data_IF_649941098880
#
_entry.id   IF_649941098880
#
_cell.length_a   1.000
_cell.length_b   1.000
_cell.length_c   1.000
_cell.angle_alpha   90.00
_cell.angle_beta   90.00
_cell.angle_gamma   90.00
#
_symmetry.space_group_name_H-M   'P 1'
#
loop_
_entity.id
_entity.type
_entity.pdbx_description
1 polymer ?
#
# COMPACT_ATOMS: atom_id res chain seq x y z
N UNK A 1 4.62 -4.76 -32.74
CA UNK A 1 4.76 -3.00 -31.99
C UNK A 1 4.18 -2.41 -31.55
N UNK A 2 2.80 -2.50 -31.29
CA UNK A 2 1.84 -1.42 -29.94
C UNK A 2 2.05 -1.79 -28.86
N UNK A 3 2.04 -3.03 -27.94
CA UNK A 3 2.32 -3.83 -27.12
C UNK A 3 3.45 -3.45 -26.31
N UNK A 4 4.28 -3.37 -27.05
CA UNK A 4 6.08 -3.29 -27.05
C UNK A 4 6.51 -1.75 -26.24
N UNK A 5 6.10 -0.80 -27.59
CA UNK A 5 5.54 0.85 -27.34
C UNK A 5 4.89 1.46 -25.98
N UNK A 6 3.74 0.84 -25.44
CA UNK A 6 3.31 1.13 -24.03
C UNK A 6 3.58 0.14 -23.05
N UNK A 7 4.72 -0.65 -22.92
CA UNK A 7 5.66 -1.42 -22.17
C UNK A 7 6.71 -0.45 -21.53
N UNK A 8 7.28 0.28 -22.81
CA UNK A 8 8.43 0.89 -22.38
C UNK A 8 7.89 2.38 -22.25
N UNK A 9 6.96 2.56 -22.73
CA UNK A 9 6.44 4.11 -22.14
C UNK A 9 6.24 3.88 -20.38
N UNK A 10 5.16 3.04 -20.24
CA UNK A 10 5.12 2.81 -18.51
C UNK A 10 6.19 2.90 -17.92
N UNK A 11 7.39 1.74 -18.21
CA UNK A 11 8.74 2.46 -17.58
C UNK A 11 9.63 3.46 -17.75
N UNK A 12 9.33 4.07 -18.20
CA UNK A 12 9.13 5.58 -18.57
C UNK A 12 9.21 6.35 -17.75
N UNK A 13 7.62 6.44 -17.78
CA UNK A 13 6.81 7.10 -16.79
C UNK A 13 7.18 6.69 -15.61
N UNK A 14 7.57 5.69 -15.25
CA UNK A 14 7.23 4.93 -13.52
C UNK A 14 8.77 5.72 -13.00
N UNK A 15 9.63 5.28 -14.35
CA UNK A 15 11.12 5.88 -13.80
C UNK A 15 11.56 7.35 -13.59
N UNK A 16 10.42 8.20 -14.59
CA UNK A 16 10.61 9.84 -14.20
C UNK A 16 9.35 9.75 -13.00
N UNK A 17 7.95 9.59 -12.93
CA UNK A 17 7.43 10.67 -11.76
C UNK A 17 7.45 9.30 -10.69
N UNK A 18 7.99 8.21 -10.92
CA UNK A 18 7.85 7.37 -9.47
C UNK A 18 6.79 6.85 -9.40
N UNK A 19 5.62 7.20 -10.17
CA UNK A 19 4.18 6.41 -10.25
C UNK A 19 3.42 6.47 -11.24
N UNK A 20 2.90 4.95 -11.40
CA UNK A 20 2.22 4.63 -13.14
C UNK A 20 0.43 4.33 -12.27
N UNK A 21 -0.27 4.63 -13.00
CA UNK A 21 -1.58 4.14 -12.97
C UNK A 21 -2.27 3.16 -14.29
N UNK A 22 -2.60 2.14 -14.11
CA UNK A 22 -2.79 1.59 -15.55
C UNK A 22 -4.27 0.97 -14.78
N UNK A 23 -5.09 1.24 -16.04
CA UNK A 23 -6.43 1.11 -15.52
C UNK A 23 -7.16 0.05 -16.33
N UNK A 24 -7.49 -0.91 -15.78
CA UNK A 24 -8.23 -1.97 -15.50
C UNK A 24 -7.72 -3.33 -15.95
N UNK A 25 -6.69 -2.88 -14.97
CA UNK A 25 -5.49 -4.50 -15.00
C UNK A 25 -6.12 -5.82 -14.67
N UNK A 26 -7.08 -5.20 -13.57
CA UNK A 26 -7.92 -6.48 -13.14
C UNK A 26 -9.12 -6.84 -13.67
N UNK A 27 -9.54 -7.83 -14.19
CA UNK A 27 -11.26 -8.30 -14.46
C UNK A 27 -12.17 -8.27 -13.39
N UNK A 28 -13.51 -7.66 -13.66
CA UNK A 28 -14.13 -7.57 -12.57
C UNK A 28 -14.63 -9.04 -11.44
N UNK A 29 -14.05 -10.69 -12.02
CA UNK A 29 -14.83 -11.91 -11.32
C UNK A 29 -13.45 -11.89 -10.60
N UNK A 30 -12.09 -12.02 -10.84
CA UNK A 30 -11.34 -11.92 -9.15
C UNK A 30 -11.61 -10.89 -8.51
N UNK A 31 -11.75 -9.89 -8.95
CA UNK A 31 -12.26 -9.31 -7.74
C UNK A 31 -13.46 -8.92 -6.64
N UNK A 32 -14.61 -9.34 -7.39
CA UNK A 32 -15.64 -9.79 -6.76
C UNK A 32 -15.54 -11.12 -5.53
N UNK A 33 -14.88 -11.95 -6.19
CA UNK A 33 -14.13 -13.54 -5.30
C UNK A 33 -13.56 -13.10 -4.21
N UNK A 34 -12.53 -11.78 -4.09
CA UNK A 34 -11.70 -11.52 -2.92
C UNK A 34 -12.70 -10.43 -2.48
N UNK A 35 -13.24 -9.87 -3.16
CA UNK A 35 -14.45 -8.86 -2.06
C UNK A 35 -15.79 -9.86 -1.27
N UNK A 36 -15.92 -11.17 -1.69
CA UNK A 36 -16.65 -11.74 -0.97
C UNK A 36 -16.43 -12.11 0.38
N UNK A 37 -14.97 -13.08 0.31
CA UNK A 37 -14.30 -13.95 0.79
C UNK A 37 -13.92 -12.53 1.92
N UNK A 38 -13.07 -11.07 1.84
CA UNK A 38 -13.02 -10.18 2.79
C UNK A 38 -14.27 -9.95 3.02
N UNK A 39 -15.46 -9.17 2.73
CA UNK A 39 -16.44 -9.19 3.58
C UNK A 39 -17.03 -10.41 4.52
N UNK A 40 -16.89 -11.27 4.34
CA UNK A 40 -17.19 -12.50 5.18
C UNK A 40 -16.26 -12.48 6.47
N UNK A 41 -14.67 -12.25 5.86
CA UNK A 41 -13.78 -12.04 6.88
C UNK A 41 -13.65 -10.42 8.21
N UNK A 42 -14.39 -9.57 7.15
CA UNK A 42 -14.80 -8.49 8.09
C UNK A 42 -15.86 -8.51 8.83
N UNK A 43 -17.03 -9.18 8.33
CA UNK A 43 -17.86 -9.70 9.28
C UNK A 43 -17.49 -10.53 10.66
N UNK A 44 -16.83 -11.44 10.37
CA UNK A 44 -17.07 -12.00 11.55
C UNK A 44 -15.71 -11.15 12.46
N UNK A 45 -14.98 -10.68 12.42
CA UNK A 45 -14.45 -9.61 12.88
C UNK A 45 -14.96 -8.83 14.16
N UNK A 46 -15.91 -8.03 12.98
CA UNK A 46 -16.66 -6.89 13.77
C UNK A 46 -17.96 -7.58 14.66
N UNK A 47 -18.58 -9.26 14.47
CA UNK A 47 -19.08 -10.31 15.20
C UNK A 47 -18.33 -10.50 16.76
N UNK A 48 -16.76 -10.25 16.81
CA UNK A 48 -15.98 -10.66 17.67
C UNK A 48 -15.77 -11.92 17.62
N UNK A 49 -15.63 -12.73 16.15
CA UNK A 49 -15.61 -14.32 16.07
C UNK A 49 -14.39 -14.66 15.78
N UNK A 50 -13.34 -14.39 16.61
CA UNK A 50 -11.74 -14.41 16.33
C UNK A 50 -11.41 -16.20 16.63
N UNK A 51 -12.17 -16.79 17.08
CA UNK A 51 -12.00 -18.41 17.86
C UNK A 51 -11.88 -19.04 16.16
N UNK A 52 -12.73 -18.67 15.07
CA UNK A 52 -13.01 -19.34 14.37
C UNK A 52 -11.66 -19.29 12.99
N UNK A 53 -10.80 -18.09 13.35
CA UNK A 53 -9.47 -17.34 12.73
C UNK A 53 -8.63 -18.06 13.21
N UNK A 54 -8.55 -19.40 13.86
CA UNK A 54 -7.04 -19.79 14.73
C UNK A 54 -6.05 -19.89 14.31
N UNK A 55 -6.21 -19.95 13.17
CA UNK A 55 -4.99 -20.32 12.04
C UNK A 55 -3.86 -19.03 12.06
N UNK A 56 -4.90 -17.37 12.55
CA UNK A 56 -4.15 -16.41 12.24
C UNK A 56 -3.80 -15.54 12.70
N UNK A 57 -2.83 -15.05 13.21
CA UNK A 57 -2.73 -13.51 14.40
C UNK A 57 -3.23 -12.40 14.32
N UNK A 58 -4.61 -12.39 15.49
CA UNK A 58 -5.33 -10.91 15.40
C UNK A 58 -5.08 -10.14 16.37
N UNK A 59 -4.51 -8.67 15.59
CA UNK A 59 -4.23 -8.15 16.44
C UNK A 59 -4.94 -6.58 16.38
N UNK A 60 -4.46 -5.52 18.26
CA UNK A 60 -4.68 -4.87 17.86
C UNK A 60 -3.29 -3.30 17.66
N UNK A 61 -2.85 -3.24 17.50
CA UNK A 61 -1.54 -2.42 17.30
C UNK A 61 -1.36 -1.14 16.50
N UNK A 62 -0.75 -0.10 17.00
CA UNK A 62 -0.84 1.27 16.10
C UNK A 62 0.42 1.08 15.78
N UNK A 63 0.16 0.79 13.97
CA UNK A 63 1.26 0.59 12.76
C UNK A 63 2.11 0.15 13.14
N UNK A 64 2.40 -0.77 14.37
CA UNK A 64 3.76 -1.53 15.03
C UNK A 64 3.74 -2.67 14.04
N UNK A 65 5.22 -3.00 12.96
CA UNK A 65 5.34 -4.35 12.43
C UNK A 65 5.76 -5.61 13.04
N UNK A 66 6.02 -5.41 14.31
CA UNK A 66 6.63 -6.66 15.12
C UNK A 66 5.56 -7.10 15.84
N UNK A 67 5.70 -8.47 16.39
CA UNK A 67 4.72 -9.14 17.18
C UNK A 67 5.83 -9.95 18.18
N UNK A 68 5.38 -10.85 19.19
CA UNK A 68 6.23 -11.89 19.51
C UNK A 68 6.12 -13.14 18.62
N UNK A 69 7.39 -13.45 18.38
CA UNK A 69 8.04 -14.90 17.71
C UNK A 69 7.99 -14.49 16.25
N UNK A 70 7.95 -13.41 15.61
CA UNK A 70 8.04 -12.64 14.44
C UNK A 70 9.10 -11.18 14.60
N UNK A 71 9.90 -11.06 13.65
CA UNK A 71 10.69 -9.80 13.18
C UNK A 71 9.65 -8.85 13.11
N UNK A 72 8.95 -9.04 11.86
CA UNK A 72 7.77 -8.22 11.76
C UNK A 72 6.75 -8.91 11.04
N UNK A 73 5.96 -8.87 10.72
CA UNK A 73 4.75 -9.22 9.89
C UNK A 73 4.85 -10.01 8.85
N UNK A 74 5.95 -8.71 7.91
CA UNK A 74 6.67 -9.72 6.69
C UNK A 74 7.37 -11.32 6.76
N UNK A 75 7.46 -11.14 7.77
CA UNK A 75 8.30 -12.91 8.20
C UNK A 75 7.31 -14.01 8.60
N UNK A 76 6.10 -13.51 8.56
CA UNK A 76 5.11 -15.14 9.82
C UNK A 76 4.68 -15.99 8.71
N UNK A 77 4.41 -16.69 8.77
CA UNK A 77 4.31 -18.04 8.30
C UNK A 77 2.74 -18.44 8.34
N UNK A 78 1.97 -17.43 8.61
CA UNK A 78 0.54 -17.61 8.74
C UNK A 78 -0.19 -15.93 7.92
N UNK A 79 -1.24 -15.98 7.67
CA UNK A 79 -1.91 -14.32 7.81
C UNK A 79 -1.85 -13.65 9.18
N UNK A 80 -1.82 -12.59 9.22
CA UNK A 80 -1.64 -11.57 9.95
C UNK A 80 -2.70 -10.35 10.20
N UNK A 81 -3.47 -10.41 10.56
CA UNK A 81 -4.73 -9.27 10.48
C UNK A 81 -4.71 -8.61 11.48
N UNK A 82 -4.23 -6.84 11.58
CA UNK A 82 -4.32 -6.37 12.30
C UNK A 82 -5.35 -4.88 12.21
N UNK A 83 -5.88 -4.78 13.14
CA UNK A 83 -6.79 -3.55 13.36
C UNK A 83 -6.20 -2.41 13.83
N UNK A 84 -5.76 -1.26 13.21
CA UNK A 84 -4.99 -0.63 13.44
C UNK A 84 -5.98 0.67 14.23
N UNK A 85 -5.28 0.62 15.99
CA UNK A 85 -6.14 1.88 16.95
C UNK A 85 -5.16 2.70 16.88
N UNK A 86 -5.30 4.01 17.47
CA UNK A 86 -5.01 5.26 17.86
C UNK A 86 -3.64 5.24 18.56
N UNK A 87 -2.87 5.90 18.35
CA UNK A 87 -1.13 5.92 19.02
C UNK A 87 -1.70 5.85 20.93
N UNK A 88 -1.05 5.28 21.95
CA UNK A 88 -0.86 5.34 23.04
C UNK A 88 -0.41 6.72 23.26
N UNK A 89 0.61 7.44 22.61
CA UNK A 89 1.16 8.56 22.63
C UNK A 89 0.29 9.87 22.29
N UNK A 90 -0.73 9.45 21.69
CA UNK A 90 -1.55 10.97 21.66
C UNK A 90 -1.49 11.56 20.24
N UNK A 91 0.19 10.86 19.32
CA UNK A 91 0.33 11.30 18.10
C UNK A 91 -0.30 11.12 17.48
N UNK A 92 -0.53 11.94 16.32
CA UNK A 92 -1.30 11.69 15.06
C UNK A 92 -0.62 10.67 13.98
N UNK A 93 -1.40 10.23 12.86
CA UNK A 93 -0.99 9.29 11.90
C UNK A 93 -0.96 7.80 12.32
N UNK A 94 -1.96 7.29 13.25
CA UNK A 94 -1.87 5.54 13.69
C UNK A 94 -2.58 5.23 12.66
N UNK A 95 -3.85 6.40 11.80
CA UNK A 95 -4.31 5.51 10.91
C UNK A 95 -5.17 4.31 10.94
N UNK A 96 -5.60 4.50 12.32
CA UNK A 96 -7.11 4.15 13.15
C UNK A 96 -8.03 3.84 12.19
N UNK A 97 -8.78 2.65 12.41
CA UNK A 97 -10.00 2.42 11.74
C UNK A 97 -9.43 1.13 10.37
N UNK A 98 -8.06 1.48 9.92
CA UNK A 98 -7.58 0.64 8.77
C UNK A 98 -7.49 -1.01 9.05
N UNK A 99 -7.39 -1.73 8.90
CA UNK A 99 -7.59 -3.36 8.69
C UNK A 99 -6.00 -3.68 8.08
N UNK A 100 -4.84 -3.85 8.44
CA UNK A 100 -4.06 -4.80 7.61
C UNK A 100 -3.87 -6.07 7.61
N UNK A 101 -4.21 -6.53 6.67
CA UNK A 101 -4.07 -8.06 6.56
C UNK A 101 -2.57 -8.40 5.58
N UNK A 102 -1.45 -9.01 6.56
CA UNK A 102 -0.49 -9.86 5.54
C UNK A 102 -1.06 -10.96 5.15
N UNK A 103 -0.15 -11.48 3.82
CA UNK A 103 -0.19 -12.99 3.64
C UNK A 103 -2.05 -13.09 3.36
N UNK A 104 -2.68 -12.25 3.12
CA UNK A 104 -3.39 -12.62 2.44
C UNK A 104 -3.78 -13.83 1.63
N UNK A 105 -3.07 -14.27 0.74
CA UNK A 105 -2.91 -15.81 0.17
C UNK A 105 -3.08 -16.74 1.25
N UNK A 106 -2.94 -16.49 2.51
CA UNK A 106 -2.86 -17.08 3.60
C UNK A 106 -3.80 -17.84 4.28
N UNK A 107 -5.43 -16.61 3.97
CA UNK A 107 -6.17 -16.94 4.64
C UNK A 107 -7.31 -18.36 4.13
N UNK A 108 -7.43 -18.44 2.59
CA UNK A 108 -7.67 -19.92 2.43
C UNK A 108 -7.04 -19.76 1.01
N UNK A 109 -7.28 -21.05 0.16
CA UNK A 109 -7.04 -21.68 -0.79
C UNK A 109 -7.45 -20.54 -2.17
N UNK A 110 -8.91 -20.50 -1.96
CA UNK A 110 -9.84 -19.23 -2.99
C UNK A 110 -8.89 -18.02 -2.23
N UNK A 111 -9.15 -17.33 -1.85
CA UNK A 111 -7.70 -16.63 -1.50
C UNK A 111 -6.36 -16.29 -2.33
N UNK A 112 -5.73 -17.53 -2.14
CA UNK A 112 -4.11 -17.91 -2.73
C UNK A 112 -4.39 -17.60 -4.17
N UNK A 113 -5.55 -18.70 -4.89
CA UNK A 113 -5.76 -18.23 -6.34
C UNK A 113 -6.00 -17.03 -6.86
N UNK A 114 -6.90 -15.99 -5.97
CA UNK A 114 -7.70 -14.96 -6.50
C UNK A 114 -6.51 -13.98 -6.45
N UNK A 115 -5.93 -13.96 -5.49
CA UNK A 115 -4.35 -13.11 -4.85
C UNK A 115 -3.32 -12.96 -5.94
N UNK A 116 -3.05 -14.54 -6.16
CA UNK A 116 -1.34 -14.61 -7.37
C UNK A 116 -1.94 -14.13 -9.00
N UNK A 117 -3.60 -14.45 -8.85
CA UNK A 117 -4.45 -13.84 -10.82
C UNK A 117 -4.43 -12.54 -10.54
N UNK A 118 -4.49 -11.74 -9.85
CA UNK A 118 -4.93 -9.96 -9.73
C UNK A 118 -3.37 -9.38 -9.53
N UNK A 119 -2.41 -10.28 -9.07
CA UNK A 119 -0.98 -9.22 -8.75
C UNK A 119 -0.05 -9.06 -10.05
N UNK A 120 0.00 -9.78 -11.06
CA UNK A 120 0.52 -9.98 -12.20
C UNK A 120 2.52 -10.09 -12.37
N UNK A 121 2.84 -10.50 -11.29
CA UNK A 121 3.88 -10.35 -10.49
C UNK A 121 5.02 -10.57 -11.50
N UNK A 122 4.94 -11.28 -12.62
CA UNK A 122 5.96 -11.65 -13.55
C UNK A 122 6.23 -10.14 -14.24
N UNK A 123 5.11 -9.48 -15.16
CA UNK A 123 4.26 -8.49 -15.83
C UNK A 123 5.42 -7.08 -14.74
N UNK A 124 5.09 -7.25 -13.54
CA UNK A 124 5.27 -5.81 -13.09
C UNK A 124 7.19 -6.08 -12.31
N UNK A 125 7.55 -7.33 -12.05
CA UNK A 125 8.90 -7.38 -11.80
C UNK A 125 9.79 -6.83 -13.28
N UNK A 126 9.22 -7.55 -14.74
CA UNK A 126 10.04 -6.83 -15.89
C UNK A 126 9.53 -5.33 -15.64
N UNK A 127 8.69 -5.02 -14.91
CA UNK A 127 8.44 -3.57 -15.71
C UNK A 127 9.13 -2.83 -14.91
N UNK A 128 9.66 -3.10 -13.41
CA UNK A 128 9.99 -2.66 -12.37
C UNK A 128 11.89 -2.93 -12.66
N UNK A 129 12.07 -4.06 -13.48
CA UNK A 129 13.86 -4.31 -13.52
C UNK A 129 14.42 -3.11 -14.91
N UNK A 130 13.01 -3.14 -15.78
CA UNK A 130 13.32 -1.97 -17.07
C UNK A 130 13.22 -0.36 -16.32
N UNK A 131 12.64 -0.09 -15.65
CA UNK A 131 12.36 1.33 -14.87
C UNK A 131 12.97 1.71 -14.00
N UNK A 132 13.70 0.71 -13.31
CA UNK A 132 15.11 0.91 -11.81
C UNK A 132 16.52 0.72 -12.87
N UNK A 133 16.20 -0.49 -13.70
CA UNK A 133 17.72 -1.19 -14.04
C UNK A 133 18.28 -2.02 -12.94
N UNK A 134 16.98 -2.19 -11.69
CA UNK A 134 17.15 -3.58 -10.63
C UNK A 134 16.17 -4.87 -10.80
N UNK A 135 16.94 -5.73 -10.52
CA UNK A 135 16.00 -6.52 -10.13
C UNK A 135 15.39 -6.31 -8.73
N UNK A 136 13.66 -6.73 -8.98
CA UNK A 136 13.25 -6.56 -7.99
C UNK A 136 12.24 -7.66 -7.38
N UNK A 137 11.84 -8.40 -6.31
CA UNK A 137 10.86 -9.37 -5.86
C UNK A 137 9.65 -9.20 -5.38
N UNK A 138 9.08 -9.76 -5.05
CA UNK A 138 7.76 -9.46 -4.01
C UNK A 138 8.48 -9.87 -2.86
N UNK A 139 8.34 -8.91 -1.67
CA UNK A 139 9.00 -9.29 -0.18
C UNK A 139 7.64 -10.14 0.45
N UNK A 140 6.18 -9.05 0.27
CA UNK A 140 5.36 -9.63 1.17
C UNK A 140 4.23 -8.81 0.30
N UNK A 141 2.96 -9.79 0.19
CA UNK A 141 1.12 -9.24 -0.20
C UNK A 141 0.63 -8.58 1.19
N UNK A 142 -0.14 -7.96 0.79
CA UNK A 142 -0.96 -7.25 1.92
C UNK A 142 -2.64 -7.18 1.29
N UNK A 143 -3.43 -7.15 1.90
CA UNK A 143 -4.69 -6.37 2.02
C UNK A 143 -4.80 -5.61 2.59
N UNK A 144 -5.16 -3.92 2.37
CA UNK A 144 -5.83 -3.13 3.36
C UNK A 144 -7.18 -2.68 2.93
N UNK A 145 -7.53 -2.25 4.01
CA UNK A 145 -8.68 -2.10 4.28
C UNK A 145 -9.16 -0.32 5.20
N UNK A 146 -9.23 0.47 4.64
CA UNK A 146 -9.92 1.35 5.17
C UNK A 146 -11.00 1.65 5.73
N UNK A 147 -11.38 1.94 7.06
CA UNK A 147 -12.95 1.82 7.14
C UNK A 147 -13.08 3.35 8.03
N UNK A 148 -13.06 4.29 7.42
CA UNK A 148 -13.38 6.01 7.87
C UNK A 148 -11.62 6.42 8.41
N UNK A 149 -10.95 6.58 7.88
CA UNK A 149 -9.82 6.57 8.86
C UNK A 149 -9.04 8.21 8.29
N UNK A 150 -9.23 8.43 9.01
CA UNK A 150 -9.21 10.18 9.18
C UNK A 150 -7.71 10.55 10.05
N UNK A 151 -7.38 9.81 10.61
CA UNK A 151 -5.92 10.21 11.42
C UNK A 151 -5.22 9.66 10.46
N UNK A 152 -4.50 10.20 8.89
CA UNK A 152 -3.35 9.47 8.18
C UNK A 152 -2.24 10.24 8.64
N UNK A 153 -1.42 9.32 8.09
CA UNK A 153 0.19 10.33 8.47
C UNK A 153 0.35 11.23 7.53
N UNK A 154 1.23 12.06 7.45
CA UNK A 154 2.17 12.81 6.90
C UNK A 154 2.20 12.18 5.48
N UNK A 155 3.00 13.22 4.45
CA UNK A 155 3.53 12.83 3.65
C UNK A 155 4.89 11.79 3.72
N UNK A 156 5.00 10.92 3.50
CA UNK A 156 6.72 9.93 3.89
C UNK A 156 7.08 9.40 2.77
N UNK A 157 8.32 9.01 2.62
CA UNK A 157 8.80 7.98 2.70
C UNK A 157 8.69 6.82 3.16
N UNK A 158 8.96 5.14 2.69
CA UNK A 158 9.08 4.57 3.45
C UNK A 158 10.60 3.67 3.32
N UNK A 159 11.30 4.63 3.23
CA UNK A 159 12.64 4.61 3.53
C UNK A 159 13.55 5.06 1.98
N UNK A 160 15.06 4.94 2.37
CA UNK A 160 15.72 5.15 0.64
C UNK A 160 15.95 4.18 0.02
N UNK A 161 16.07 2.90 0.68
CA UNK A 161 15.91 1.59 0.26
C UNK A 161 15.12 1.45 -1.55
N UNK A 162 16.07 0.89 -2.71
CA UNK A 162 14.20 0.81 -3.80
C UNK A 162 13.46 -0.13 -3.37
N UNK A 163 12.40 0.01 -3.17
CA UNK A 163 10.78 -0.16 -2.93
C UNK A 163 10.61 0.17 -3.85
N UNK A 164 9.49 -0.64 -4.10
CA UNK A 164 8.27 -0.41 -5.25
C UNK A 164 6.66 -1.10 -3.97
N UNK A 165 5.45 -0.31 -4.41
CA UNK A 165 4.29 -1.47 -4.18
C UNK A 165 3.55 -0.98 -5.91
N UNK A 166 2.98 -2.35 -5.84
CA UNK A 166 1.52 -2.11 -6.81
C UNK A 166 -0.04 -2.46 -5.65
N UNK A 167 -0.60 -1.50 -6.37
CA UNK A 167 -1.86 -1.56 -5.25
C UNK A 167 -3.14 -1.85 -6.92
N UNK A 168 -3.96 -3.20 -6.41
CA UNK A 168 -5.12 -3.02 -7.11
C UNK A 168 -6.38 -2.94 -6.62
N UNK A 169 -6.73 -2.10 -7.08
CA UNK A 169 -7.98 -1.42 -6.08
C UNK A 169 -9.05 -2.36 -6.25
N UNK A 170 -9.91 -2.57 -5.31
CA UNK A 170 -10.97 -3.44 -5.00
C UNK A 170 -12.17 -2.86 -4.75
N UNK A 171 -12.27 -1.82 -4.63
CA UNK A 171 -13.51 -1.06 -5.03
C UNK A 171 -12.72 0.75 -4.68
N UNK A 172 -13.78 1.45 -5.56
CA UNK A 172 -13.54 2.27 -6.19
C UNK A 172 -13.31 3.27 -5.41
N UNK A 173 -12.32 4.47 -6.03
CA UNK A 173 -12.36 5.80 -5.21
C UNK A 173 -12.47 7.23 -5.84
N UNK A 174 -13.47 7.41 -5.97
CA UNK A 174 -13.93 8.48 -6.97
C UNK A 174 -13.67 9.98 -6.49
N UNK A 175 -13.58 10.02 -5.45
CA UNK A 175 -13.16 11.82 -5.23
C UNK A 175 -12.20 11.62 -3.60
N UNK A 176 -11.58 12.74 -2.97
CA UNK A 176 -10.63 12.55 -1.64
C UNK A 176 -11.76 12.16 -0.58
N UNK A 177 -12.86 12.45 -0.73
CA UNK A 177 -13.57 11.61 0.76
C UNK A 177 -13.65 10.14 0.83
N UNK A 178 -13.34 10.01 -0.46
CA UNK A 178 -13.06 7.85 -0.46
C UNK A 178 -11.42 7.76 0.03
N UNK A 179 -11.02 8.71 0.42
CA UNK A 179 -9.34 9.00 0.97
C UNK A 179 -8.62 7.94 -0.14
N UNK A 180 -7.85 9.22 -1.37
CA UNK A 180 -6.97 8.25 -2.39
C UNK A 180 -5.83 8.29 -1.77
N UNK A 181 -4.76 7.36 -2.32
CA UNK A 181 -3.47 7.14 -2.50
C UNK A 181 -3.08 8.60 -2.89
N UNK A 182 -1.80 9.37 -2.34
CA UNK A 182 -1.51 10.56 -2.73
C UNK A 182 -0.15 10.37 -2.98
N UNK A 183 0.41 10.73 -3.85
CA UNK A 183 1.84 10.69 -4.65
C UNK A 183 2.20 12.13 -5.14
N UNK A 184 3.42 12.94 -4.47
CA UNK A 184 3.90 14.00 -5.01
C UNK A 184 5.22 13.08 -6.23
N UNK A 185 4.95 13.59 -7.89
CA UNK A 185 5.68 12.95 -8.53
C UNK A 185 7.45 13.30 -8.63
N UNK A 186 7.72 12.77 -8.83
CA UNK A 186 9.43 12.82 -9.13
C UNK A 186 10.32 12.81 -7.98
N UNK A 187 9.38 13.11 -6.41
CA UNK A 187 10.51 13.25 -5.62
C UNK A 187 11.14 11.85 -4.84
N UNK A 188 10.90 10.62 -5.53
CA UNK A 188 11.65 9.53 -4.83
C UNK A 188 13.16 9.68 -6.12
N UNK A 189 13.27 10.54 -7.02
CA UNK A 189 14.63 11.07 -7.22
C UNK A 189 14.97 12.68 -6.52
N UNK A 190 14.46 13.44 -5.93
CA UNK A 190 14.41 14.21 -5.59
C UNK A 190 15.51 14.49 -4.44
N UNK A 191 16.77 14.53 -3.95
CA UNK A 191 17.66 14.21 -3.23
C UNK A 191 17.46 15.48 -2.58
N UNK A 192 17.66 16.88 -2.49
CA UNK A 192 17.23 18.48 -1.92
C UNK A 192 16.29 18.04 -1.13
N UNK A 193 14.73 17.81 -1.68
CA UNK A 193 13.48 17.90 -1.09
C UNK A 193 13.29 17.23 -0.11
N UNK A 194 14.42 15.72 -0.09
CA UNK A 194 14.43 14.91 0.68
C UNK A 194 14.81 15.28 2.22
N UNK A 195 16.54 15.92 1.65
CA UNK A 195 17.44 16.23 2.62
C UNK A 195 16.73 17.41 3.46
N UNK A 196 16.04 18.67 2.98
CA UNK A 196 15.79 19.53 3.69
C UNK A 196 14.74 19.09 4.31
N UNK A 197 13.75 18.29 3.90
CA UNK A 197 12.51 17.29 5.16
C UNK A 197 13.09 17.26 6.31
N UNK A 198 14.58 16.37 6.24
CA UNK A 198 14.53 15.27 6.78
C UNK A 198 15.77 16.20 7.72
N UNK A 199 16.33 17.64 7.97
CA UNK A 199 16.85 18.22 8.59
C UNK A 199 15.88 18.93 9.17
N UNK A 200 14.64 19.83 8.57
CA UNK A 200 13.58 20.01 9.40
C UNK A 200 13.56 19.33 10.31
N UNK A 201 13.11 17.65 10.27
CA UNK A 201 12.52 17.08 10.76
C UNK A 201 13.06 16.30 11.86
N UNK A 202 14.48 16.05 11.58
CA UNK A 202 15.95 16.42 12.89
C UNK A 202 15.95 17.10 13.74
N UNK A 203 15.40 18.54 13.41
CA UNK A 203 15.63 20.01 14.11
C UNK A 203 14.53 20.11 15.45
N UNK A 204 13.09 19.53 14.55
CA UNK A 204 12.33 19.98 15.28
C UNK A 204 11.48 18.72 15.78
N UNK A 205 12.49 17.13 16.35
CA UNK A 205 11.97 16.27 16.91
C UNK A 205 11.43 15.06 16.14
N UNK A 206 10.80 15.61 14.57
CA UNK A 206 9.90 14.60 13.99
C UNK A 206 10.44 13.45 13.09
N UNK A 207 9.43 12.90 12.58
CA UNK A 207 10.19 11.21 12.18
C UNK A 207 11.02 11.63 10.69
N UNK A 208 11.97 11.22 10.79
CA UNK A 208 13.22 11.49 9.86
C UNK A 208 12.41 11.26 8.49
N UNK A 209 11.55 10.40 8.28
CA UNK A 209 11.03 9.15 7.09
C UNK A 209 9.49 10.60 6.81
N UNK A 210 9.31 11.80 7.14
CA UNK A 210 8.57 12.52 6.35
C UNK A 210 9.15 13.78 5.88
N UNK A 211 7.71 14.16 5.00
CA UNK A 211 8.24 15.26 4.16
C UNK A 211 7.48 15.94 4.41
N UNK A 212 8.45 17.22 5.02
CA UNK A 212 7.77 18.39 5.68
C UNK A 212 7.97 19.29 4.95
N UNK A 213 8.94 19.33 3.58
CA UNK A 213 9.25 20.22 3.33
C UNK A 213 9.17 20.02 1.61
N UNK A 214 7.59 20.30 1.25
CA UNK A 214 7.17 20.45 -0.11
C UNK A 214 6.63 21.54 -0.91
N UNK A 215 7.17 22.34 -0.43
CA UNK A 215 6.64 23.94 -1.26
C UNK A 215 7.06 23.80 -2.67
N UNK A 216 6.20 24.16 -3.33
CA UNK A 216 6.16 24.55 -4.94
C UNK A 216 6.06 22.76 -5.25
N UNK A 217 5.59 21.89 -4.83
CA UNK A 217 5.40 20.59 -5.51
C UNK A 217 3.74 20.28 -5.28
N UNK A 218 3.14 19.98 -6.44
CA UNK A 218 1.87 19.57 -6.34
C UNK A 218 1.62 17.95 -5.98
N UNK A 219 0.58 17.47 -5.00
CA UNK A 219 0.56 16.15 -4.71
C UNK A 219 -0.56 15.66 -5.57
N UNK A 220 -0.53 14.25 -6.24
CA UNK A 220 -1.75 14.05 -7.13
C UNK A 220 -1.98 13.18 -6.11
N UNK A 221 -3.65 13.31 -6.16
CA UNK A 221 -4.52 12.04 -5.22
C UNK A 221 -4.82 10.91 -6.44
N UNK A 222 -4.98 9.98 -6.51
CA UNK A 222 -4.92 8.74 -7.42
C UNK A 222 -6.13 8.36 -7.03
N UNK A 223 -7.58 9.10 -7.90
CA UNK A 223 -8.42 8.39 -8.29
C UNK A 223 -8.53 7.01 -9.03
N UNK A 224 -9.00 5.81 -9.00
CA UNK A 224 -9.14 4.82 -9.37
C UNK A 224 -10.57 4.24 -9.75
N UNK A 225 -10.73 2.96 -10.22
CA UNK A 225 -11.96 2.41 -10.29
C UNK A 225 -11.43 0.96 -9.86
N UNK A 226 -12.67 0.12 -8.95
CA UNK A 226 -12.15 -1.05 -8.60
C UNK A 226 -11.41 -2.14 -10.12
N UNK A 227 -10.69 -2.68 -10.14
CA UNK A 227 -9.50 -3.32 -11.35
C UNK A 227 -8.61 -2.19 -11.39
N UNK A 228 -8.30 -1.21 -11.28
CA UNK A 228 -7.32 -0.20 -11.43
C UNK A 228 -5.98 -0.91 -10.65
N UNK A 229 -4.81 -0.35 -11.55
CA UNK A 229 -3.48 -0.43 -10.42
C UNK A 229 -2.68 0.74 -10.31
N UNK A 230 -2.12 1.14 -9.23
CA UNK A 230 -1.43 2.07 -8.99
C UNK A 230 0.26 1.14 -8.84
N UNK A 231 1.11 1.62 -9.55
CA UNK A 231 2.60 1.43 -9.03
C UNK A 231 3.23 2.57 -8.37
N UNK A 232 3.88 2.44 -7.43
CA UNK A 232 4.97 3.34 -7.28
C UNK A 232 5.97 3.24 -6.32
N UNK A 233 6.94 4.31 -6.45
CA UNK A 233 8.19 3.78 -5.53
C UNK A 233 8.07 4.65 -4.71
N UNK A 234 8.29 3.53 -3.18
CA UNK A 234 8.26 3.85 -2.11
C UNK A 234 9.23 5.07 -1.61
N UNK A 235 10.21 5.33 -2.06
CA UNK A 235 11.14 6.95 -1.88
C UNK A 235 10.42 7.88 -2.47
N UNK A 236 9.41 7.90 -3.26
CA UNK A 236 8.80 9.44 -3.53
C UNK A 236 7.90 9.58 -2.36
N UNK A 237 7.75 11.22 -2.04
CA UNK A 237 6.78 11.29 -0.93
C UNK A 237 5.39 10.63 -0.99
N UNK A 238 4.35 9.70 -0.21
CA UNK A 238 3.32 9.52 -0.64
C UNK A 238 2.76 9.40 0.82
N UNK A 239 1.26 9.71 0.60
CA UNK A 239 0.04 9.65 2.12
C UNK A 239 -0.96 8.75 1.04
N UNK A 240 -1.69 8.32 2.63
CA UNK A 240 -3.18 8.19 2.43
C UNK A 240 -4.02 9.44 2.90
N UNK A 241 -4.73 9.38 1.73
CA UNK A 241 -6.02 10.94 2.64
C UNK A 241 -6.67 10.72 3.37
N UNK A 242 -6.91 11.78 4.30
CA UNK A 242 -8.49 11.13 5.10
C UNK A 242 -9.48 10.70 4.46
N UNK A 243 -10.03 9.74 5.00
CA UNK A 243 -11.69 9.84 4.57
C UNK A 243 -12.75 10.39 5.12
N UNK A 244 -13.50 10.40 4.50
CA UNK A 244 -15.04 10.35 5.38
C UNK A 244 -15.52 9.27 6.28
N UNK A 245 -16.03 9.58 7.47
CA UNK A 245 -15.85 8.44 8.84
C UNK A 245 -16.69 7.14 7.65
N UNK A 246 -17.85 7.12 6.79
CA UNK A 246 -18.50 5.99 6.51
C UNK A 246 -17.49 5.69 5.02
N UNK A 247 -16.45 6.06 4.70
CA UNK A 247 -15.94 5.80 3.26
C UNK A 247 -15.13 4.59 3.36
N UNK A 248 -15.23 3.60 2.61
CA UNK A 248 -14.41 2.64 2.55
C UNK A 248 -13.38 2.52 1.17
N UNK A 249 -12.43 2.01 1.66
CA UNK A 249 -11.22 1.54 0.79
C UNK A 249 -10.89 0.42 0.57
N UNK A 250 -10.56 -0.33 -0.32
CA UNK A 250 -9.68 -1.66 -0.19
C UNK A 250 -8.89 -2.17 -0.75
N UNK A 251 -7.67 -2.47 -0.85
CA UNK A 251 -6.73 -3.17 -2.06
C UNK A 251 -5.79 -4.12 -1.55
N UNK A 252 -5.10 -4.36 -2.80
CA UNK A 252 -4.50 -5.68 -2.89
C UNK A 252 -3.25 -5.13 -3.60
N UNK A 253 -1.79 -5.45 -2.53
CA UNK A 253 -0.96 -4.67 -2.63
C UNK A 253 0.18 -5.89 -2.37
N UNK A 254 1.04 -5.76 -3.61
CA UNK A 254 2.85 -6.07 -3.60
C UNK A 254 3.51 -5.58 -2.87
N UNK A 255 4.28 -5.78 -2.49
CA UNK A 255 5.72 -5.07 -1.86
C UNK A 255 7.09 -5.41 -2.64
N UNK A 256 7.34 -4.79 -3.55
CA UNK A 256 8.42 -5.03 -3.39
C UNK A 256 9.79 -4.67 -3.66
N UNK A 257 10.80 -5.26 -3.43
CA UNK A 257 12.19 -4.88 -3.09
C UNK A 257 12.90 -5.36 -3.85
N UNK A 258 14.62 -4.97 -3.91
CA UNK A 258 15.76 -5.14 -4.37
C UNK A 258 16.07 -6.89 -4.32
N UNK A 259 16.45 -7.44 -5.15
CA UNK A 259 16.59 -8.93 -5.05
C UNK A 259 17.82 -9.00 -3.99
N UNK A 260 18.37 -9.50 -3.29
CA UNK A 260 20.02 -9.64 -2.77
C UNK A 260 21.28 -9.75 -3.74
#
# INVERSE_FOLDING_TARGET
MQVQSAFLRAAWILRRQGVLVVRQAVPPQPLEAINAELNQLLAQLDAGQTKQLASNAILNLPNKRRIKGYENFVDADQAVINHRVKRPDGRSGSDAGMVDIFHPERLSEAMAHWVSTCLHERLISRLLLTSSLLPMRVKCRNLYVNRGVQDTRGYHCDGRSQKFKSFVFLTDVRDLSDGPYCYVPATHRDRRSWKRSRQFNEANGLNRHEYSQLEGLEALPLLAKAGDMVISSQRGAHRGHPQHPDARRAVLVNMYQRWP
#
